data_IF_022874344405
#
_entry.id   IF_022874344405
#
_cell.length_a   1.000
_cell.length_b   1.000
_cell.length_c   1.000
_cell.angle_alpha   90.00
_cell.angle_beta   90.00
_cell.angle_gamma   90.00
#
_symmetry.space_group_name_H-M   'P 1'
#
loop_
_entity.id
_entity.type
_entity.pdbx_description
1 polymer ?
#
# COMPACT_ATOMS: atom_id res chain seq x y z
N UNK A 1 -10.75 4.13 -7.92
CA UNK A 1 -9.38 3.30 -7.96
C UNK A 1 -8.80 3.46 -8.93
N UNK A 2 -7.15 3.51 -8.37
CA UNK A 2 -5.81 3.96 -9.88
C UNK A 2 -4.88 3.52 -9.49
N UNK A 3 -5.07 3.07 -10.91
CA UNK A 3 -4.16 1.62 -11.42
C UNK A 3 -4.18 2.00 -13.19
N UNK A 4 -2.85 1.14 -13.23
CA UNK A 4 -1.92 0.81 -14.21
C UNK A 4 -2.78 0.15 -15.42
N UNK A 5 -2.49 0.13 -16.66
CA UNK A 5 -3.45 -0.76 -18.00
C UNK A 5 -4.59 -0.07 -18.34
N UNK A 6 -4.99 0.91 -17.47
CA UNK A 6 -6.69 2.09 -18.03
C UNK A 6 -6.30 3.06 -18.24
N UNK A 7 -7.33 3.92 -19.03
CA UNK A 7 -6.94 5.11 -19.26
C UNK A 7 -7.30 6.37 -18.10
N UNK A 8 -6.65 7.18 -18.14
CA UNK A 8 -6.41 7.84 -16.73
C UNK A 8 -7.70 8.88 -16.69
N UNK A 9 -8.29 9.03 -17.52
CA UNK A 9 -9.49 9.79 -17.20
C UNK A 9 -10.49 10.16 -16.51
N UNK A 10 -10.84 8.65 -16.67
CA UNK A 10 -12.03 8.45 -15.88
C UNK A 10 -12.00 7.96 -14.70
N UNK A 11 -10.55 7.83 -14.25
CA UNK A 11 -9.87 7.55 -12.69
C UNK A 11 -9.87 9.15 -12.05
N UNK A 12 -9.79 10.33 -12.95
CA UNK A 12 -9.91 11.68 -12.55
C UNK A 12 -11.32 12.20 -12.41
N UNK A 13 -12.10 11.87 -13.32
CA UNK A 13 -13.13 12.07 -12.84
C UNK A 13 -14.02 11.48 -11.21
N UNK A 14 -14.04 10.41 -11.11
CA UNK A 14 -14.04 9.70 -10.32
C UNK A 14 -13.71 10.67 -9.13
N UNK A 15 -12.04 10.71 -9.06
CA UNK A 15 -11.38 11.98 -8.07
C UNK A 15 -11.78 12.83 -8.23
N UNK A 16 -12.39 13.87 -9.03
CA UNK A 16 -12.40 14.81 -9.04
C UNK A 16 -14.38 15.34 -8.14
N UNK A 17 -15.21 14.54 -8.16
CA UNK A 17 -16.12 14.04 -7.40
C UNK A 17 -16.60 14.14 -6.32
N UNK A 18 -14.82 13.83 -5.59
CA UNK A 18 -14.68 13.45 -3.88
C UNK A 18 -14.76 12.27 -3.83
N UNK A 19 -14.02 11.94 -2.98
CA UNK A 19 -13.79 10.71 -2.46
C UNK A 19 -13.47 10.57 -0.71
N UNK A 20 -13.92 9.06 -0.31
CA UNK A 20 -13.19 8.91 0.89
C UNK A 20 -12.48 8.06 1.16
N UNK A 21 -11.90 7.01 0.32
CA UNK A 21 -11.19 6.15 0.36
C UNK A 21 -10.90 5.67 -0.86
N UNK A 22 -9.63 5.78 -1.31
CA UNK A 22 -8.42 5.09 -2.39
C UNK A 22 -7.63 4.01 -2.52
N UNK A 23 -8.23 3.13 -3.42
CA UNK A 23 -7.36 1.82 -3.75
C UNK A 23 -6.59 2.28 -4.78
N UNK A 24 -4.87 2.00 -4.34
CA UNK A 24 -4.15 2.53 -5.88
C UNK A 24 -2.78 1.58 -5.70
N UNK A 25 -2.26 1.37 -7.16
CA UNK A 25 -0.78 0.84 -7.33
C UNK A 25 -0.08 2.18 -7.57
N UNK A 26 1.36 2.20 -6.93
CA UNK A 26 2.32 3.25 -6.60
C UNK A 26 2.02 4.24 -7.67
N UNK A 27 2.94 3.20 -8.62
CA UNK A 27 2.82 3.82 -10.41
C UNK A 27 1.63 5.39 -10.33
N UNK A 28 0.37 4.46 -10.50
CA UNK A 28 -0.63 5.51 -10.61
C UNK A 28 -1.13 6.48 -10.15
N UNK A 29 -0.58 6.21 -8.90
CA UNK A 29 -1.13 7.38 -7.53
C UNK A 29 0.09 8.36 -7.73
N UNK A 30 1.44 8.17 -7.88
CA UNK A 30 2.26 9.09 -8.03
C UNK A 30 2.05 10.02 -8.89
N UNK A 31 2.11 9.40 -10.34
CA UNK A 31 1.60 10.15 -11.52
C UNK A 31 0.20 11.35 -11.08
N UNK A 32 -0.42 10.65 -10.51
CA UNK A 32 -2.25 11.61 -10.41
C UNK A 32 -1.41 12.49 -9.50
N UNK A 33 -0.29 12.07 -7.86
CA UNK A 33 0.08 13.66 -7.13
C UNK A 33 0.86 14.51 -8.04
N UNK A 34 1.65 14.11 -8.77
CA UNK A 34 2.55 14.88 -9.78
C UNK A 34 2.01 16.25 -10.32
N UNK A 35 1.09 15.57 -10.89
CA UNK A 35 -0.51 16.18 -11.64
C UNK A 35 -1.08 17.23 -10.70
N UNK A 36 -0.68 16.90 -9.64
CA UNK A 36 -1.28 17.86 -8.27
C UNK A 36 -3.04 17.89 -8.44
N UNK A 37 -3.62 16.37 -8.77
CA UNK A 37 -4.99 16.31 -8.75
C UNK A 37 -5.68 16.05 -7.36
N UNK A 38 -4.87 15.29 -7.02
CA UNK A 38 -4.74 14.68 -5.13
C UNK A 38 -4.25 15.44 -4.59
N UNK A 39 -4.81 15.30 -3.46
CA UNK A 39 -3.74 15.67 -2.01
C UNK A 39 -3.82 14.66 -1.06
N UNK A 40 -2.95 14.27 -0.44
CA UNK A 40 -3.23 12.60 0.72
C UNK A 40 -3.38 13.63 2.27
N UNK A 41 -2.88 15.15 2.23
CA UNK A 41 -2.46 15.50 4.01
C UNK A 41 -3.74 15.28 4.62
N UNK A 42 -5.22 14.72 4.06
CA UNK A 42 -6.00 14.56 5.04
C UNK A 42 -5.90 13.03 5.20
N UNK A 43 -4.99 12.21 4.79
CA UNK A 43 -5.05 10.98 4.88
C UNK A 43 -4.58 10.45 6.36
N UNK A 44 -5.50 9.58 7.30
CA UNK A 44 -5.05 9.24 8.82
C UNK A 44 -5.07 7.65 8.62
N UNK A 45 -5.16 7.07 8.04
CA UNK A 45 -5.56 5.73 7.71
C UNK A 45 -4.74 5.36 6.08
N UNK A 46 -3.70 4.48 5.96
CA UNK A 46 -2.91 3.50 5.36
C UNK A 46 -2.59 2.28 5.35
N UNK A 47 -2.97 1.93 4.39
CA UNK A 47 -2.47 -0.14 3.86
C UNK A 47 -1.67 0.07 2.89
N UNK A 48 -0.71 -0.97 3.18
CA UNK A 48 0.75 -1.29 2.31
C UNK A 48 0.06 -2.94 2.52
N UNK A 49 -0.72 -3.71 1.28
CA UNK A 49 -0.81 -5.00 1.06
C UNK A 49 0.14 -5.40 0.13
N UNK A 50 0.34 -6.43 0.27
CA UNK A 50 1.23 -7.44 -0.25
C UNK A 50 2.50 -6.93 -0.41
N UNK A 51 3.32 -6.03 0.85
CA UNK A 51 4.18 -5.52 0.77
C UNK A 51 5.95 -6.22 0.16
N UNK A 52 5.77 -7.41 0.09
CA UNK A 52 6.97 -8.35 0.13
C UNK A 52 6.79 -8.48 -1.78
N UNK A 53 5.80 -8.25 -2.68
CA UNK A 53 5.40 -8.25 -3.81
C UNK A 53 5.47 -6.79 -4.60
N UNK A 54 5.20 -5.41 -3.45
CA UNK A 54 5.62 -4.27 -4.28
C UNK A 54 7.25 -4.25 -4.32
N UNK A 55 8.20 -4.78 -3.48
CA UNK A 55 9.48 -4.81 -3.14
C UNK A 55 9.99 -5.10 -4.20
N UNK A 56 9.39 -6.29 -4.41
CA UNK A 56 10.25 -7.68 -5.79
C UNK A 56 9.89 -6.74 -7.02
N UNK A 57 9.11 -6.00 -7.42
CA UNK A 57 8.32 -5.37 -8.14
C UNK A 57 9.69 -3.97 -8.24
N UNK A 58 10.13 -3.63 -7.34
CA UNK A 58 11.20 -2.77 -6.95
C UNK A 58 9.98 -1.07 -6.62
N UNK A 59 9.04 -1.07 -6.59
CA UNK A 59 8.25 0.25 -5.94
C UNK A 59 8.91 0.77 -4.98
N UNK A 60 9.81 0.00 -4.08
CA UNK A 60 9.88 0.67 -3.14
C UNK A 60 10.05 2.28 -2.81
N UNK A 61 10.90 2.99 -4.42
CA UNK A 61 10.94 4.29 -4.24
C UNK A 61 10.12 4.93 -4.05
N UNK A 62 8.85 4.63 -5.09
CA UNK A 62 7.57 5.25 -5.25
C UNK A 62 6.46 5.09 -3.97
N UNK A 63 6.82 3.97 -3.06
CA UNK A 63 5.92 3.44 -2.01
C UNK A 63 6.69 5.01 -1.09
N UNK A 64 7.92 4.92 -0.62
CA UNK A 64 8.57 5.96 0.35
C UNK A 64 7.89 7.40 -0.56
N UNK A 65 7.63 7.92 -1.54
CA UNK A 65 7.37 9.42 -2.25
C UNK A 65 5.77 9.42 -1.53
N UNK A 66 5.09 8.42 -1.57
CA UNK A 66 3.93 8.40 -1.38
C UNK A 66 3.66 8.84 -0.04
N UNK A 67 4.25 7.72 0.75
CA UNK A 67 3.99 8.04 2.49
C UNK A 67 4.62 9.42 2.92
N UNK A 68 5.86 10.15 2.04
CA UNK A 68 6.15 11.55 2.61
C UNK A 68 5.19 12.30 2.45
N UNK A 69 3.72 12.33 1.24
CA UNK A 69 3.14 13.19 1.01
C UNK A 69 2.46 13.05 2.39
N UNK A 70 2.24 12.30 3.35
CA UNK A 70 1.23 11.67 4.04
C UNK A 70 1.30 12.54 5.02
N UNK A 71 0.63 12.77 6.25
CA UNK A 71 1.06 13.37 7.58
C UNK A 71 1.26 12.20 8.85
N UNK A 72 2.09 12.44 9.00
CA UNK A 72 3.14 11.47 10.13
C UNK A 72 2.22 10.77 11.33
N UNK A 73 0.98 10.92 11.59
CA UNK A 73 -0.03 11.18 12.41
C UNK A 73 -0.91 10.14 11.99
N UNK A 74 -1.20 9.20 11.77
CA UNK A 74 -1.35 8.24 10.98
C UNK A 74 -1.73 6.29 11.62
N UNK A 75 -2.73 6.28 11.32
CA UNK A 75 -2.80 4.89 11.21
C UNK A 75 -1.84 3.94 10.37
N UNK A 76 -1.09 3.39 10.21
CA UNK A 76 -0.55 2.23 9.14
C UNK A 76 -0.99 0.75 8.88
N UNK A 77 -1.37 0.07 8.50
CA UNK A 77 -1.65 -1.15 8.49
C UNK A 77 -0.61 -1.72 7.09
N UNK A 78 0.03 -3.05 7.48
CA UNK A 78 0.98 -3.66 6.50
C UNK A 78 0.79 -4.90 6.43
N UNK A 79 0.33 -5.73 5.29
CA UNK A 79 -0.20 -7.05 5.64
C UNK A 79 1.54 -7.66 4.20
N UNK A 80 1.78 -8.50 4.37
CA UNK A 80 2.59 -9.44 3.39
C UNK A 80 2.44 -10.67 4.24
N UNK A 81 2.87 -11.86 3.32
CA UNK A 81 3.25 -13.32 3.00
C UNK A 81 4.70 -13.69 3.27
N UNK A 82 5.46 -12.65 3.22
CA UNK A 82 6.61 -13.28 3.51
C UNK A 82 7.39 -12.15 4.68
N UNK A 83 8.64 -12.32 5.19
CA UNK A 83 8.97 -11.54 6.47
C UNK A 83 10.91 -11.42 6.15
N UNK A 84 11.31 -11.04 4.80
CA UNK A 84 12.74 -11.02 4.46
C UNK A 84 13.17 -9.58 4.64
N UNK A 85 14.54 -9.41 4.81
CA UNK A 85 14.96 -8.43 5.93
C UNK A 85 14.63 -6.75 4.82
N UNK A 86 14.48 -6.70 3.14
CA UNK A 86 14.11 -5.57 2.55
C UNK A 86 12.33 -5.04 3.31
N UNK A 87 11.52 -5.88 3.55
CA UNK A 87 10.60 -5.91 4.35
C UNK A 87 10.47 -5.59 5.72
N UNK A 88 11.31 -6.03 6.40
CA UNK A 88 11.36 -5.48 7.78
C UNK A 88 12.09 -3.94 8.13
N UNK A 89 12.91 -4.08 6.86
CA UNK A 89 13.49 -2.28 6.75
C UNK A 89 12.47 -1.54 6.73
N UNK A 90 11.10 -1.76 5.50
CA UNK A 90 10.53 -0.84 5.27
C UNK A 90 9.51 -0.78 6.53
N UNK A 91 8.56 -2.18 6.83
CA UNK A 91 7.93 -1.99 8.20
C UNK A 91 8.33 -1.02 9.57
N UNK A 92 10.00 -1.26 9.47
CA UNK A 92 10.98 -0.16 10.41
C UNK A 92 10.28 1.34 10.51
N UNK A 93 10.32 1.90 9.07
CA UNK A 93 10.56 2.69 8.42
C UNK A 93 8.98 3.42 8.39
N UNK A 94 8.39 2.50 8.21
CA UNK A 94 6.81 3.29 7.95
C UNK A 94 5.87 2.95 9.15
N UNK A 95 5.80 1.85 9.74
CA UNK A 95 4.98 1.69 10.70
C UNK A 95 5.76 2.06 12.38
N UNK A 96 4.55 2.53 13.56
CA UNK A 96 4.92 3.26 14.66
C UNK A 96 4.47 2.13 15.63
N UNK A 97 5.43 1.65 16.76
CA UNK A 97 4.94 0.75 17.55
C UNK A 97 4.27 -0.07 17.30
N UNK A 98 4.34 -1.28 15.91
CA UNK A 98 3.45 -2.25 15.39
C UNK A 98 2.99 -3.44 16.04
N UNK A 99 2.21 -3.71 16.03
CA UNK A 99 1.62 -5.33 16.71
C UNK A 99 1.47 -6.21 15.63
N UNK A 100 2.76 -7.15 15.55
CA UNK A 100 2.79 -8.09 14.59
C UNK A 100 1.85 -9.19 14.62
N UNK A 101 1.38 -9.34 13.80
CA UNK A 101 0.43 -10.93 14.07
C UNK A 101 0.28 -11.99 12.83
N UNK A 102 1.03 -12.92 13.16
CA UNK A 102 1.28 -14.11 12.31
C UNK A 102 0.52 -15.10 12.57
N UNK A 103 -0.33 -15.80 11.15
CA UNK A 103 -0.91 -16.57 11.41
C UNK A 103 -0.99 -18.00 10.50
N UNK A 104 -0.17 -19.18 11.11
CA UNK A 104 0.25 -20.17 10.74
C UNK A 104 1.63 -20.23 11.21
N UNK A 105 2.41 -21.33 10.95
CA UNK A 105 3.89 -21.31 11.24
C UNK A 105 4.40 -20.80 9.87
N UNK A 106 5.64 -20.40 10.74
CA UNK A 106 6.96 -19.37 9.20
C UNK A 106 7.40 -20.47 8.72
N UNK A 107 7.95 -22.10 9.15
CA UNK A 107 7.92 -22.85 8.67
C UNK A 107 7.39 -23.93 8.55
N UNK A 108 5.98 -23.79 8.44
CA UNK A 108 5.04 -24.79 7.49
C UNK A 108 3.88 -24.29 6.65
N UNK A 109 4.20 -24.12 5.62
CA UNK A 109 2.71 -23.64 4.69
C UNK A 109 1.95 -24.45 5.25
N UNK A 110 1.03 -24.13 5.47
CA UNK A 110 -0.21 -24.63 6.16
C UNK A 110 -1.00 -23.94 5.07
N UNK A 111 -1.96 -24.64 3.85
CA UNK A 111 -2.93 -24.25 3.06
C UNK A 111 -4.34 -24.00 3.92
N UNK A 112 -4.86 -23.49 3.20
CA UNK A 112 -6.20 -22.96 4.21
C UNK A 112 -7.41 -24.48 4.41
N UNK A 113 -7.47 -25.26 4.84
CA UNK A 113 -8.41 -25.97 4.78
C UNK A 113 -9.70 -25.88 4.48
N UNK A 114 -10.13 -24.92 4.63
CA UNK A 114 -11.63 -24.49 4.17
C UNK A 114 -11.81 -24.24 2.44
N UNK A 115 -10.74 -24.44 1.67
CA UNK A 115 -10.88 -24.71 0.12
C UNK A 115 -11.24 -25.52 0.01
N UNK A 116 -11.99 -26.16 -0.83
CA UNK A 116 -12.40 -27.33 -1.40
C UNK A 116 -12.38 -26.93 -3.09
N UNK A 117 -11.91 -27.71 -3.94
CA UNK A 117 -11.52 -27.61 -5.12
C UNK A 117 -13.01 -27.99 -6.07
#
# INVERSE_FOLDING_TARGET
CLYGGAPKGPQLRDLDRGVDVVVATPGRLNDILEMKRVSLRQVSYLVLDEADRMLDMGFEPQIRKIVNEIPPRRQTLMYTATWPKEVRKIAADLLIHPVQVNIGNIDELVANKAITQ
#
